data_IF_748253703328
#
_entry.id   IF_748253703328
#
_cell.length_a   1.000
_cell.length_b   1.000
_cell.length_c   1.000
_cell.angle_alpha   90.00
_cell.angle_beta   90.00
_cell.angle_gamma   90.00
#
_symmetry.space_group_name_H-M   'P 1'
#
loop_
_entity.id
_entity.type
_entity.pdbx_description
1 polymer ?
#
# COMPACT_ATOMS: atom_id res chain seq x y z
N UNK A 1 -6.27 29.91 3.24
CA UNK A 1 -7.10 28.19 2.71
C UNK A 1 -6.40 27.67 1.57
N UNK A 2 -5.49 27.10 1.95
CA UNK A 2 -4.61 26.37 0.73
C UNK A 2 -5.00 24.80 0.68
N UNK A 3 -5.57 24.66 -0.88
CA UNK A 3 -5.86 23.14 -1.15
C UNK A 3 -4.32 22.67 -0.88
N UNK A 4 -4.79 21.38 0.07
CA UNK A 4 -3.82 20.37 -0.14
C UNK A 4 -4.12 19.60 -1.16
N UNK A 5 -2.95 19.22 -1.89
CA UNK A 5 -2.77 18.48 -2.84
C UNK A 5 -3.19 16.57 -2.54
N UNK A 6 -4.58 16.46 -3.24
CA UNK A 6 -4.44 14.87 -3.76
C UNK A 6 -3.18 14.10 -4.24
N UNK A 7 -2.48 13.85 -3.90
CA UNK A 7 -1.25 13.75 -4.31
C UNK A 7 -1.73 11.65 -4.84
N UNK A 8 -1.71 11.29 -5.45
CA UNK A 8 -1.63 10.07 -5.99
C UNK A 8 -0.10 9.55 -6.14
N UNK A 9 0.54 9.14 -5.40
CA UNK A 9 2.00 8.29 -5.91
C UNK A 9 2.52 7.31 -5.83
N UNK A 10 2.16 6.29 -7.62
CA UNK A 10 2.25 5.43 -7.70
C UNK A 10 3.64 4.62 -7.98
N UNK A 11 3.67 3.45 -7.26
CA UNK A 11 5.62 3.12 -7.25
C UNK A 11 5.68 1.30 -7.62
N UNK A 12 6.21 1.72 -9.03
CA UNK A 12 6.65 0.41 -9.41
C UNK A 12 8.78 0.25 -9.30
N UNK A 13 8.98 -0.50 -8.67
CA UNK A 13 10.11 -1.17 -8.82
C UNK A 13 11.51 0.15 -8.34
N UNK A 14 11.19 1.17 -7.54
CA UNK A 14 12.81 1.22 -7.04
C UNK A 14 13.43 0.85 -6.23
N UNK A 15 14.58 0.94 -5.93
CA UNK A 15 15.18 0.13 -4.09
C UNK A 15 14.92 0.86 -2.95
N UNK A 16 14.71 -0.26 -2.11
CA UNK A 16 14.15 0.06 -0.73
C UNK A 16 14.38 1.32 0.10
N UNK A 17 15.76 1.63 -0.25
CA UNK A 17 15.81 3.14 0.76
C UNK A 17 15.15 4.31 0.13
N UNK A 18 15.40 4.40 -1.45
CA UNK A 18 14.79 5.84 -1.27
C UNK A 18 12.76 5.42 -1.12
N UNK A 19 12.52 4.39 -1.19
CA UNK A 19 11.13 4.31 -0.60
C UNK A 19 10.41 5.06 0.43
N UNK A 20 11.59 4.05 1.27
CA UNK A 20 11.33 4.73 2.91
C UNK A 20 11.17 6.37 3.18
N UNK A 21 12.51 6.81 2.56
CA UNK A 21 12.85 8.16 2.22
C UNK A 21 11.43 9.11 1.90
N UNK A 22 10.58 8.82 1.03
CA UNK A 22 9.65 9.20 0.52
C UNK A 22 8.58 9.17 1.13
N UNK A 23 8.04 8.11 1.54
CA UNK A 23 7.65 8.27 2.93
C UNK A 23 7.38 9.02 4.16
N UNK A 24 8.31 9.34 4.55
CA UNK A 24 8.57 10.00 5.56
C UNK A 24 8.85 11.57 5.20
N UNK A 25 9.44 11.92 3.74
CA UNK A 25 9.76 13.06 3.15
C UNK A 25 8.46 13.95 2.48
N UNK A 26 7.27 12.68 1.88
CA UNK A 26 5.96 13.50 1.22
C UNK A 26 4.60 13.64 2.52
N UNK A 27 4.51 14.86 2.59
CA UNK A 27 2.84 15.38 3.17
C UNK A 27 1.95 15.22 2.65
N UNK A 28 2.02 13.57 2.47
CA UNK A 28 0.11 13.19 1.92
C UNK A 28 -0.09 12.53 3.14
N UNK A 29 -2.25 12.76 2.82
CA UNK A 29 -2.84 11.76 3.67
C UNK A 29 -2.57 10.21 3.47
N UNK A 30 -2.61 9.95 2.74
CA UNK A 30 -2.02 8.27 2.41
C UNK A 30 -1.19 8.35 0.96
N UNK A 31 -0.63 6.76 0.77
CA UNK A 31 0.02 6.59 -0.49
C UNK A 31 -0.94 5.38 -0.92
N UNK A 32 -0.53 5.27 -2.44
CA UNK A 32 -0.97 4.51 -3.14
C UNK A 32 0.07 3.03 -4.01
N UNK A 33 -0.43 1.92 -3.31
CA UNK A 33 0.87 0.61 -3.54
C UNK A 33 0.65 -0.12 -4.23
N UNK A 34 0.60 -0.35 -5.37
CA UNK A 34 0.35 -1.50 -6.31
C UNK A 34 0.86 -2.68 -5.85
N UNK A 35 0.36 -3.73 -5.68
CA UNK A 35 1.25 -5.40 -5.27
C UNK A 35 0.31 -6.14 -6.19
N UNK A 36 -0.23 -5.90 -7.41
CA UNK A 36 -0.74 -6.96 -8.23
C UNK A 36 -0.21 -7.98 -8.91
N UNK A 37 1.01 -7.64 -8.83
CA UNK A 37 2.10 -8.32 -9.70
C UNK A 37 3.25 -9.24 -9.00
N UNK A 38 3.43 -10.30 -9.21
CA UNK A 38 4.50 -11.61 -8.75
C UNK A 38 5.75 -10.74 -8.33
N UNK A 39 5.80 -9.77 -8.75
CA UNK A 39 7.21 -9.37 -8.37
C UNK A 39 6.98 -8.63 -7.18
N UNK A 40 5.62 -7.98 -6.14
CA UNK A 40 5.94 -7.36 -5.48
C UNK A 40 5.17 -8.22 -4.17
N UNK A 41 6.35 -9.32 -3.98
CA UNK A 41 5.96 -10.36 -2.91
C UNK A 41 5.61 -10.15 -1.71
N UNK A 42 6.44 -8.92 -0.93
CA UNK A 42 6.39 -8.78 0.71
C UNK A 42 5.76 -7.41 1.30
N UNK A 43 5.52 -7.34 1.97
CA UNK A 43 4.78 -5.85 2.67
C UNK A 43 6.38 -5.52 3.46
N UNK A 44 6.99 -6.29 3.63
CA UNK A 44 7.92 -5.94 4.84
C UNK A 44 8.69 -4.27 4.76
N UNK A 45 9.05 -3.79 3.53
CA UNK A 45 8.69 -2.50 3.60
C UNK A 45 7.73 -1.33 4.85
N UNK A 46 6.38 -1.85 4.18
CA UNK A 46 5.40 -1.31 5.42
C UNK A 46 5.72 -0.99 7.10
N UNK A 47 6.83 -2.31 7.61
CA UNK A 47 7.39 -1.59 8.97
C UNK A 47 7.51 -0.82 9.16
N UNK A 48 8.35 -0.03 8.44
CA UNK A 48 8.88 1.59 8.11
C UNK A 48 7.76 2.80 7.38
N UNK A 49 6.57 2.18 7.16
CA UNK A 49 5.36 3.36 7.42
C UNK A 49 5.00 4.24 8.31
N UNK A 50 4.84 5.41 7.92
CA UNK A 50 4.51 6.18 9.17
C UNK A 50 3.50 6.22 9.91
N UNK A 51 3.09 6.00 11.04
CA UNK A 51 1.91 5.72 11.70
C UNK A 51 0.82 6.73 11.30
N UNK A 52 0.86 7.86 11.16
CA UNK A 52 -0.23 9.16 10.84
C UNK A 52 -0.98 9.05 9.35
N UNK A 53 -0.44 7.69 8.31
CA UNK A 53 -0.71 8.00 7.22
C UNK A 53 -1.30 6.94 6.62
N UNK A 54 -2.45 6.73 6.13
CA UNK A 54 -2.93 5.67 5.66
C UNK A 54 -2.57 5.06 4.34
N UNK A 55 -2.90 3.83 4.00
CA UNK A 55 -2.50 2.90 2.96
C UNK A 55 -3.25 2.55 2.28
N UNK A 56 -3.03 2.54 0.77
CA UNK A 56 -4.26 1.95 -0.13
C UNK A 56 -3.42 0.62 -1.19
N UNK A 57 -4.09 -0.43 -1.18
CA UNK A 57 -2.89 -1.52 -1.78
C UNK A 57 -3.88 -1.96 -2.75
N UNK A 58 -3.32 -1.66 -3.54
CA UNK A 58 -3.44 -2.32 -5.25
C UNK A 58 -3.39 -4.02 -4.97
N UNK A 59 -4.68 -4.40 -4.69
CA UNK A 59 -4.40 -6.33 -4.43
C UNK A 59 -4.88 -6.34 -5.71
N UNK A 60 -6.01 -5.95 -6.39
CA UNK A 60 -6.94 -6.51 -7.30
C UNK A 60 -6.56 -5.78 -8.88
N UNK A 61 -6.21 -6.63 -9.43
CA UNK A 61 -6.08 -6.63 -11.35
C UNK A 61 -7.17 -6.03 -11.74
N UNK A 62 -7.24 -5.30 -12.50
CA UNK A 62 -8.34 -4.84 -13.68
C UNK A 62 -7.93 -5.18 -14.97
N UNK A 63 -6.86 -5.59 -15.24
CA UNK A 63 -6.17 -6.24 -16.41
C UNK A 63 -6.18 -7.61 -16.85
N UNK A 64 -6.82 -8.36 -15.47
CA UNK A 64 -7.12 -9.96 -15.76
C UNK A 64 -8.70 -9.77 -15.80
N UNK A 65 -9.69 -10.82 -16.19
CA UNK A 65 -10.67 -11.04 -15.88
C UNK A 65 -10.79 -11.98 -15.24
N UNK A 66 -10.29 -12.94 -14.54
CA UNK A 66 -9.96 -13.97 -13.76
C UNK A 66 -10.35 -12.92 -12.19
N UNK A 67 -11.32 -13.03 -11.66
CA UNK A 67 -11.83 -12.71 -9.94
C UNK A 67 -10.68 -13.10 -9.17
N UNK A 68 -9.88 -12.29 -8.67
CA UNK A 68 -9.43 -12.54 -7.79
C UNK A 68 -9.81 -13.50 -6.67
N UNK A 69 -8.98 -14.41 -5.83
CA UNK A 69 -9.68 -14.95 -5.03
C UNK A 69 -9.45 -14.22 -3.49
N UNK A 70 -10.78 -14.46 -2.92
CA UNK A 70 -11.23 -14.28 -1.61
C UNK A 70 -10.24 -14.15 -0.70
N UNK A 71 -10.06 -15.78 -0.41
CA UNK A 71 -9.01 -15.88 0.82
C UNK A 71 -7.70 -15.90 0.57
N UNK A 72 -7.38 -15.52 -0.95
CA UNK A 72 -5.87 -14.44 -1.05
C UNK A 72 -5.87 -13.57 -0.54
N UNK A 73 -6.86 -12.27 -0.99
CA UNK A 73 -6.78 -11.61 -0.62
C UNK A 73 -6.66 -10.62 1.04
N UNK A 74 -7.42 -11.79 1.69
CA UNK A 74 -7.65 -11.80 3.11
C UNK A 74 -6.48 -11.93 3.40
N UNK A 75 -5.45 -12.63 3.28
CA UNK A 75 -4.36 -13.55 3.35
C UNK A 75 -3.09 -12.34 3.56
N UNK A 76 -3.32 -11.64 1.83
CA UNK A 76 -2.49 -10.70 1.48
C UNK A 76 -2.89 -9.34 2.63
N UNK A 77 -4.26 -8.64 2.87
CA UNK A 77 -4.51 -7.74 3.91
C UNK A 77 -3.91 -8.06 5.15
N UNK A 78 -4.26 -9.39 5.84
CA UNK A 78 -3.25 -10.03 6.53
C UNK A 78 -2.27 -9.88 6.84
N UNK A 79 -1.45 -10.10 6.36
CA UNK A 79 0.06 -9.89 5.79
C UNK A 79 0.66 -8.44 5.84
N UNK A 80 0.01 -7.38 5.06
CA UNK A 80 0.36 -6.21 5.40
C UNK A 80 -0.25 -5.58 6.20
N UNK A 81 -0.83 -6.04 6.46
CA UNK A 81 -1.75 -5.34 8.36
C UNK A 81 -0.63 -5.25 9.53
N UNK A 82 -0.20 -6.89 10.05
CA UNK A 82 1.13 -7.16 10.62
C UNK A 82 2.41 -6.38 10.14
N UNK A 83 2.69 -5.92 9.40
CA UNK A 83 3.87 -5.31 8.51
C UNK A 83 3.77 -3.63 8.80
N UNK A 84 2.84 -3.31 9.13
CA UNK A 84 2.23 -1.70 9.61
C UNK A 84 1.87 -2.10 10.75
N UNK A 85 1.70 -2.85 11.96
CA UNK A 85 1.02 -2.67 12.88
C UNK A 85 0.35 -2.16 13.51
N UNK A 86 -0.41 -2.53 12.68
CA UNK A 86 -1.90 -2.18 12.64
C UNK A 86 -3.06 -3.43 12.34
N UNK A 87 -3.30 -4.05 13.16
CA UNK A 87 -3.79 -5.52 13.72
C UNK A 87 -5.40 -4.76 13.58
N UNK A 88 -5.92 -3.82 13.66
CA UNK A 88 -7.41 -3.16 13.91
C UNK A 88 -7.69 -2.81 12.49
N UNK A 89 -7.07 -2.97 11.44
CA UNK A 89 -6.81 -2.25 9.97
C UNK A 89 -7.60 -0.84 10.29
N UNK A 90 -7.29 -0.30 10.52
CA UNK A 90 -7.96 1.02 10.47
C UNK A 90 -7.32 2.11 9.80
N UNK A 91 -6.30 1.70 9.02
CA UNK A 91 -5.57 2.57 7.93
C UNK A 91 -5.01 1.77 6.96
N UNK A 92 -5.55 1.08 6.38
CA UNK A 92 -5.84 0.05 5.33
C UNK A 92 -6.88 0.31 4.73
N UNK A 93 -6.97 0.05 2.89
CA UNK A 93 -7.99 0.15 2.17
C UNK A 93 -7.53 -1.06 0.89
N UNK A 94 -8.34 -1.57 0.15
CA UNK A 94 -7.93 -2.17 -1.06
C UNK A 94 -8.67 -1.36 -2.06
N UNK A 95 -7.95 -1.57 -3.55
CA UNK A 95 -8.11 -1.06 -4.56
C UNK A 95 -8.26 -2.34 -5.73
N UNK A 96 -9.08 -1.96 -6.90
CA UNK A 96 -8.83 -2.30 -7.87
C UNK A 96 -7.43 -1.82 -9.06
#
# INVERSE_FOLDING_TARGET
MSRQLQGRCTFCGWGYDKIVKVFETLNVDFFYLEYDTPRARSFELLQFYPRNKAVVLGLVSTKNAQVEDRDYIMTRLEEAARCLGDTKKERISISP
#
